data_IF_007123606631
#
_entry.id   IF_007123606631
#
_cell.length_a   1.000
_cell.length_b   1.000
_cell.length_c   1.000
_cell.angle_alpha   90.00
_cell.angle_beta   90.00
_cell.angle_gamma   90.00
#
_symmetry.space_group_name_H-M   'P 1'
#
loop_
_entity.id
_entity.type
_entity.pdbx_description
1 polymer ?
#
# COMPACT_ATOMS: atom_id res chain seq x y z
N UNK A 1 -55.24 28.88 42.73
CA UNK A 1 -56.10 28.18 42.13
C UNK A 1 -55.25 27.46 40.75
N UNK A 2 -55.76 26.15 40.57
CA UNK A 2 -55.82 25.38 39.68
C UNK A 2 -54.56 24.49 39.93
N UNK A 3 -54.25 22.89 40.50
CA UNK A 3 -53.97 22.27 40.22
C UNK A 3 -53.47 21.69 38.66
N UNK A 4 -52.56 21.37 38.17
CA UNK A 4 -52.48 19.80 37.29
C UNK A 4 -51.14 18.97 37.05
N UNK A 5 -51.34 18.16 37.62
CA UNK A 5 -50.38 17.04 37.23
C UNK A 5 -49.99 16.58 36.27
N UNK A 6 -48.99 16.22 35.84
CA UNK A 6 -48.71 14.85 35.00
C UNK A 6 -47.62 13.81 35.08
N UNK A 7 -47.67 12.84 35.43
CA UNK A 7 -47.05 11.58 35.39
C UNK A 7 -46.59 11.21 34.04
N UNK A 8 -45.40 10.60 33.76
CA UNK A 8 -45.20 9.68 32.37
C UNK A 8 -43.25 8.90 33.20
N UNK A 9 -43.30 7.93 33.20
CA UNK A 9 -43.98 6.94 32.83
C UNK A 9 -42.82 5.56 32.38
N UNK A 10 -43.02 4.60 33.41
CA UNK A 10 -42.02 3.49 33.70
C UNK A 10 -40.82 3.23 32.51
N UNK A 11 -39.94 3.12 32.36
CA UNK A 11 -38.82 2.33 31.77
C UNK A 11 -37.79 1.46 32.86
N UNK A 12 -38.34 0.27 32.53
CA UNK A 12 -37.60 -1.21 33.15
C UNK A 12 -36.49 -1.51 32.71
N UNK A 13 -35.41 -1.06 33.83
CA UNK A 13 -34.34 -2.10 33.59
C UNK A 13 -34.41 -3.70 33.50
N UNK A 14 -33.81 -4.11 32.08
CA UNK A 14 -33.53 -4.93 32.06
C UNK A 14 -32.81 -6.00 32.36
N UNK A 15 -32.66 -6.79 33.16
CA UNK A 15 -31.21 -7.84 33.39
C UNK A 15 -31.29 -8.75 32.55
N UNK A 16 -29.58 -9.12 31.95
CA UNK A 16 -30.08 -10.21 30.98
C UNK A 16 -28.54 -11.30 31.67
N UNK A 17 -29.12 -11.81 32.84
CA UNK A 17 -28.54 -12.73 33.74
C UNK A 17 -28.74 -14.45 32.24
N UNK A 18 -27.54 -14.67 31.98
CA UNK A 18 -26.97 -15.90 31.91
C UNK A 18 -28.29 -17.40 31.70
N UNK A 19 -27.57 -17.51 30.08
CA UNK A 19 -28.34 -18.99 29.83
C UNK A 19 -26.55 -19.48 29.18
N UNK A 20 -26.43 -20.65 30.14
CA UNK A 20 -25.57 -21.57 29.81
C UNK A 20 -26.38 -22.94 29.73
N UNK A 21 -26.62 -23.36 28.37
CA UNK A 21 -26.92 -24.65 28.41
C UNK A 21 -26.03 -26.08 28.43
N UNK A 22 -25.96 -26.88 29.15
CA UNK A 22 -25.06 -27.92 29.58
C UNK A 22 -25.04 -28.88 28.64
N UNK A 23 -23.72 -29.34 28.70
CA UNK A 23 -23.58 -30.83 28.41
C UNK A 23 -24.79 -31.99 27.90
N UNK A 24 -24.29 -32.22 26.63
CA UNK A 24 -25.16 -33.87 26.46
C UNK A 24 -23.59 -35.01 26.51
N UNK A 25 -24.59 -35.56 27.85
CA UNK A 25 -23.28 -37.21 28.00
C UNK A 25 -24.01 -37.99 27.09
N UNK A 26 -24.17 -38.66 25.73
CA UNK A 26 -24.36 -39.79 25.52
C UNK A 26 -23.14 -40.84 25.67
N UNK A 27 -23.48 -41.91 26.62
CA UNK A 27 -23.09 -43.27 26.58
C UNK A 27 -23.69 -43.70 25.67
N UNK A 28 -23.82 -44.51 24.26
CA UNK A 28 -24.26 -45.04 23.78
C UNK A 28 -23.03 -46.76 23.87
N UNK A 29 -23.48 -47.84 24.26
CA UNK A 29 -22.47 -49.26 24.17
C UNK A 29 -22.21 -49.53 22.80
N UNK A 30 -21.00 -49.94 22.60
CA UNK A 30 -20.14 -50.72 21.69
C UNK A 30 -21.22 -52.32 21.01
N UNK A 31 -21.40 -51.87 20.06
CA UNK A 31 -21.00 -53.35 19.33
C UNK A 31 -20.66 -53.21 17.87
N UNK A 32 -19.88 -54.49 17.66
CA UNK A 32 -18.43 -54.44 16.57
C UNK A 32 -19.10 -54.90 15.25
N UNK A 33 -18.94 -53.80 14.36
CA UNK A 33 -18.29 -53.84 12.88
C UNK A 33 -17.39 -52.74 12.10
N UNK A 34 -16.56 -53.26 11.70
CA UNK A 34 -15.29 -52.84 11.04
C UNK A 34 -15.33 -51.74 10.02
N UNK A 35 -14.82 -50.74 10.13
CA UNK A 35 -14.15 -49.26 9.32
C UNK A 35 -14.65 -49.92 8.02
N UNK A 36 -14.99 -48.71 6.94
CA UNK A 36 -14.18 -48.14 6.36
C UNK A 36 -14.90 -47.00 5.75
N UNK A 37 -15.08 -45.53 6.60
CA UNK A 37 -15.08 -44.02 6.26
C UNK A 37 -13.87 -43.42 6.37
N UNK A 38 -12.71 -42.78 5.80
CA UNK A 38 -12.16 -42.14 6.26
C UNK A 38 -12.96 -40.32 6.31
N UNK A 39 -13.85 -39.94 6.88
CA UNK A 39 -14.08 -38.83 6.66
C UNK A 39 -13.65 -37.78 7.13
N UNK A 40 -12.63 -37.23 6.47
CA UNK A 40 -11.25 -36.49 6.92
C UNK A 40 -12.37 -34.85 7.10
N UNK A 41 -12.05 -34.23 8.13
CA UNK A 41 -12.18 -33.71 8.96
C UNK A 41 -11.34 -32.35 8.34
N UNK A 42 -10.93 -32.22 7.23
CA UNK A 42 -9.90 -30.88 6.82
C UNK A 42 -10.48 -29.50 7.16
N UNK A 43 -10.55 -29.43 9.09
CA UNK A 43 -10.65 -27.96 8.89
C UNK A 43 -9.26 -27.16 8.63
N UNK A 44 -8.49 -26.97 6.81
CA UNK A 44 -7.79 -26.49 6.73
C UNK A 44 -8.36 -25.29 6.44
N UNK A 45 -7.62 -23.87 7.46
CA UNK A 45 -7.77 -22.29 6.93
C UNK A 45 -7.65 -22.50 5.74
N UNK A 46 -8.74 -21.88 5.09
CA UNK A 46 -8.64 -21.46 3.53
C UNK A 46 -8.08 -20.24 3.39
N UNK A 47 -6.68 -20.34 3.36
CA UNK A 47 -6.18 -18.98 3.23
C UNK A 47 -6.67 -18.34 1.74
N UNK A 48 -7.24 -16.71 2.23
CA UNK A 48 -7.51 -15.97 1.09
C UNK A 48 -6.36 -15.29 0.14
N UNK A 49 -6.41 -16.31 -1.09
CA UNK A 49 -5.45 -15.91 -1.67
C UNK A 49 -5.59 -14.96 -2.95
N UNK A 50 -7.08 -14.22 -2.99
CA UNK A 50 -7.45 -13.11 -3.97
C UNK A 50 -7.68 -11.87 -3.61
N UNK A 51 -7.82 -11.89 -2.68
CA UNK A 51 -7.51 -10.06 -1.48
C UNK A 51 -6.57 -9.67 -1.90
N UNK A 52 -6.36 -8.41 -1.83
CA UNK A 52 -5.44 -7.52 -1.74
C UNK A 52 -5.52 -6.48 -0.32
N UNK A 53 -4.24 -7.15 0.33
CA UNK A 53 -4.52 -7.30 1.77
C UNK A 53 -3.40 -6.46 2.51
N UNK A 54 -3.88 -5.14 3.67
CA UNK A 54 -2.93 -4.69 4.05
C UNK A 54 -3.53 -4.68 5.66
N UNK A 55 -2.42 -4.30 5.97
CA UNK A 55 -2.13 -3.48 7.74
C UNK A 55 -2.08 -2.16 7.95
N UNK A 56 -3.33 -1.74 8.67
CA UNK A 56 -3.20 -0.66 8.56
C UNK A 56 -3.19 -0.26 10.52
N UNK A 57 -1.91 0.55 10.51
CA UNK A 57 -2.07 0.88 11.97
C UNK A 57 -3.06 2.47 12.85
N UNK A 58 -3.56 1.95 13.73
CA UNK A 58 -4.42 3.25 14.52
C UNK A 58 -3.60 3.19 15.34
N UNK A 59 -2.91 4.85 15.85
CA UNK A 59 -2.21 5.17 17.26
C UNK A 59 -3.09 5.56 17.66
N UNK A 60 -4.21 6.69 17.05
CA UNK A 60 -4.89 6.97 18.62
C UNK A 60 -6.53 7.39 17.41
N UNK A 61 -7.11 7.07 19.04
CA UNK A 61 -8.61 6.96 18.69
C UNK A 61 -8.84 8.87 18.80
N UNK A 62 -9.31 9.92 18.14
CA UNK A 62 -8.91 10.95 18.28
C UNK A 62 -10.76 11.47 17.16
N UNK A 63 -10.49 12.86 17.38
CA UNK A 63 -11.64 13.77 16.37
C UNK A 63 -11.45 12.93 14.91
N UNK A 64 -12.39 13.26 14.03
CA UNK A 64 -12.84 13.13 12.89
C UNK A 64 -11.42 12.18 11.97
N UNK A 65 -10.33 12.30 12.28
CA UNK A 65 -9.14 12.56 10.89
C UNK A 65 -7.92 11.29 11.71
N UNK A 66 -8.03 11.45 12.81
CA UNK A 66 -6.60 10.36 13.65
C UNK A 66 -6.89 8.97 13.40
N UNK A 67 -8.16 8.29 13.41
CA UNK A 67 -8.93 7.13 13.43
C UNK A 67 -9.38 6.69 11.86
N UNK A 68 -9.60 7.48 11.18
CA UNK A 68 -10.78 7.31 10.10
C UNK A 68 -9.53 6.77 8.45
N UNK A 69 -9.91 5.57 8.17
CA UNK A 69 -9.09 4.71 7.38
C UNK A 69 -9.55 5.46 6.09
N UNK A 70 -8.69 5.21 4.80
CA UNK A 70 -9.49 5.47 3.62
C UNK A 70 -8.96 4.88 2.60
N UNK A 71 -9.84 4.09 1.72
CA UNK A 71 -9.53 3.87 0.24
C UNK A 71 -9.63 4.03 -0.65
N UNK A 72 -8.84 5.24 -1.31
CA UNK A 72 -9.19 6.29 -2.24
C UNK A 72 -9.05 5.28 -3.54
N UNK A 73 -9.57 6.00 -4.38
CA UNK A 73 -10.31 5.55 -6.36
C UNK A 73 -9.57 6.63 -6.99
N UNK A 74 -9.06 5.78 -7.99
CA UNK A 74 -8.70 7.16 -9.09
C UNK A 74 -10.16 7.27 -10.33
N UNK A 75 -10.76 8.38 -10.42
CA UNK A 75 -11.55 9.09 -11.72
C UNK A 75 -12.06 8.17 -12.73
N UNK A 76 -10.27 7.95 -13.59
CA UNK A 76 -9.93 7.38 -14.98
C UNK A 76 -10.52 5.79 -15.09
N UNK A 77 -10.78 4.70 -13.99
CA UNK A 77 -11.19 3.66 -13.77
C UNK A 77 -12.56 3.55 -12.81
N UNK A 78 -13.29 2.68 -13.51
CA UNK A 78 -14.35 1.74 -12.86
C UNK A 78 -14.23 0.85 -11.69
N UNK A 79 -14.94 0.77 -10.96
CA UNK A 79 -14.91 0.14 -9.28
C UNK A 79 -15.68 -0.63 -9.02
N UNK A 80 -15.84 -1.73 -8.43
CA UNK A 80 -16.94 -2.42 -7.89
C UNK A 80 -16.09 -3.30 -7.02
N UNK A 81 -16.13 -3.09 -6.02
CA UNK A 81 -15.17 -3.61 -4.51
C UNK A 81 -15.87 -4.19 -3.60
N UNK A 82 -15.49 -5.29 -2.56
CA UNK A 82 -15.88 -5.54 -1.26
C UNK A 82 -14.65 -5.32 -0.60
N UNK A 83 -14.97 -4.39 0.52
CA UNK A 83 -13.71 -4.04 1.64
C UNK A 83 -14.30 -4.66 2.93
N UNK A 84 -13.53 -5.70 3.39
CA UNK A 84 -13.88 -6.17 5.23
C UNK A 84 -12.50 -5.04 5.64
N UNK A 85 -12.94 -4.62 6.55
CA UNK A 85 -12.30 -3.71 7.67
C UNK A 85 -11.55 -4.22 8.59
N UNK A 86 -11.40 -5.96 8.71
CA UNK A 86 -10.97 -6.87 9.79
C UNK A 86 -11.32 -6.48 11.07
N UNK A 87 -12.20 -5.92 11.36
CA UNK A 87 -13.28 -5.87 12.78
C UNK A 87 -14.46 -6.57 12.30
N UNK A 88 -14.93 -7.30 11.65
CA UNK A 88 -16.42 -7.58 11.03
C UNK A 88 -17.41 -7.16 10.40
N UNK A 89 -17.10 -5.82 10.13
CA UNK A 89 -17.47 -4.72 9.05
C UNK A 89 -16.99 -4.85 7.81
N UNK A 90 -17.87 -5.10 6.95
CA UNK A 90 -17.88 -5.48 5.70
C UNK A 90 -18.71 -4.55 4.27
N UNK A 91 -18.29 -4.22 4.25
CA UNK A 91 -18.86 -3.20 2.71
C UNK A 91 -18.50 -3.74 1.73
N UNK A 92 -20.07 -3.70 0.80
CA UNK A 92 -19.60 -4.66 -0.23
C UNK A 92 -20.67 -3.38 -2.01
N UNK A 93 -20.12 -3.10 -2.75
CA UNK A 93 -20.53 -2.62 -4.20
C UNK A 93 -20.05 -1.10 -4.19
N UNK A 94 -19.17 -1.73 -3.24
CA UNK A 94 -18.24 -0.34 -3.63
C UNK A 94 -18.08 0.67 -4.58
N UNK A 95 -18.04 1.92 -5.39
CA UNK A 95 -17.96 2.03 -6.29
C UNK A 95 -16.94 3.56 -6.51
N UNK A 96 -16.83 3.89 -5.28
CA UNK A 96 -16.01 5.03 -4.99
C UNK A 96 -15.06 5.23 -4.15
N UNK A 97 -14.19 6.20 -3.43
CA UNK A 97 -13.98 6.47 -2.48
C UNK A 97 -14.54 5.38 -0.90
N UNK A 98 -14.40 4.90 -0.42
CA UNK A 98 -14.76 3.82 1.11
C UNK A 98 -14.03 4.60 2.55
N UNK A 99 -14.32 5.37 2.59
CA UNK A 99 -13.84 5.35 4.59
C UNK A 99 -14.42 4.70 5.37
N UNK A 100 -13.71 3.97 6.71
CA UNK A 100 -14.12 3.42 7.84
C UNK A 100 -12.89 4.21 8.85
N UNK A 101 -14.12 4.50 10.12
CA UNK A 101 -13.43 5.30 11.33
C UNK A 101 -13.63 3.52 12.37
N UNK A 102 -12.52 3.53 12.86
CA UNK A 102 -12.18 2.81 14.21
C UNK A 102 -12.28 3.44 15.45
N UNK A 103 -12.90 2.70 16.26
CA UNK A 103 -13.32 3.01 17.86
C UNK A 103 -12.02 2.94 18.71
N UNK A 104 -11.18 1.93 18.98
CA UNK A 104 -10.01 1.59 19.05
C UNK A 104 -8.62 1.69 18.55
N UNK A 105 -7.42 1.78 19.15
CA UNK A 105 -6.58 1.46 19.23
C UNK A 105 -6.08 0.32 18.43
N UNK A 106 -5.06 0.30 17.13
CA UNK A 106 -4.68 -1.13 16.80
C UNK A 106 -4.14 -1.05 15.76
N UNK A 107 -4.00 -2.58 15.50
CA UNK A 107 -3.55 -2.79 13.60
C UNK A 107 -4.63 -3.15 13.15
N UNK A 108 -5.42 -3.30 11.83
CA UNK A 108 -6.33 -3.78 11.77
C UNK A 108 -5.45 -4.31 9.89
N UNK A 109 -5.95 -5.90 9.83
CA UNK A 109 -6.21 -6.39 8.25
C UNK A 109 -7.16 -6.12 7.39
N UNK A 110 -6.93 -5.16 6.77
CA UNK A 110 -7.87 -5.16 5.63
C UNK A 110 -7.73 -5.84 4.67
N UNK A 111 -8.80 -6.29 4.35
CA UNK A 111 -8.86 -7.20 2.81
C UNK A 111 -9.45 -6.38 1.90
N UNK A 112 -9.48 -6.12 0.29
CA UNK A 112 -9.71 -5.68 -0.97
C UNK A 112 -10.04 -6.70 -1.95
N UNK A 113 -10.87 -6.64 -2.11
CA UNK A 113 -11.62 -7.90 -3.70
C UNK A 113 -12.49 -7.42 -4.30
N UNK A 114 -12.85 -8.25 -5.48
CA UNK A 114 -13.62 -7.33 -6.43
C UNK A 114 -12.71 -6.54 -7.33
N UNK A 115 -13.32 -5.83 -8.20
CA UNK A 115 -12.98 -4.86 -9.01
C UNK A 115 -12.52 -3.48 -8.47
N UNK A 116 -10.88 -3.75 -8.44
CA UNK A 116 -10.43 -2.73 -7.78
C UNK A 116 -9.07 -2.59 -8.36
N UNK A 117 -9.27 -1.88 -9.44
CA UNK A 117 -7.97 -1.87 -10.35
C UNK A 117 -7.15 -0.73 -10.81
N UNK A 118 -6.83 0.45 -9.37
CA UNK A 118 -6.09 0.68 -8.99
C UNK A 118 -5.92 1.30 -7.85
N UNK A 119 -4.38 1.31 -7.20
CA UNK A 119 -4.18 1.77 -5.98
C UNK A 119 -3.87 3.13 -5.38
N UNK A 120 -4.90 3.47 -4.37
CA UNK A 120 -4.17 4.86 -3.63
C UNK A 120 -4.07 5.22 -2.51
N UNK A 121 -3.90 4.20 -1.79
CA UNK A 121 -3.54 3.98 -0.36
C UNK A 121 -3.05 5.36 0.37
N UNK A 122 -2.28 6.22 -0.46
CA UNK A 122 -1.35 8.03 0.44
C UNK A 122 -2.58 8.48 1.25
N UNK A 123 -2.13 8.84 1.90
CA UNK A 123 -2.67 10.36 2.69
C UNK A 123 -1.59 11.12 1.92
N UNK A 124 -2.30 11.99 0.86
CA UNK A 124 -1.52 13.13 0.03
C UNK A 124 -1.47 14.05 0.91
N UNK A 125 -0.39 14.38 1.72
CA UNK A 125 -0.11 15.06 2.75
C UNK A 125 0.44 16.09 1.94
N UNK A 126 -0.17 17.49 2.04
CA UNK A 126 0.85 18.82 1.42
C UNK A 126 1.68 19.05 1.83
N UNK A 127 2.69 18.99 0.96
CA UNK A 127 3.98 19.47 1.37
C UNK A 127 4.49 20.41 2.70
N UNK A 128 5.05 20.09 3.30
CA UNK A 128 6.01 20.96 4.20
C UNK A 128 7.68 20.83 3.65
N UNK A 129 8.00 21.22 3.18
CA UNK A 129 9.91 21.13 3.03
C UNK A 129 10.62 20.60 3.96
N UNK A 130 9.83 20.07 5.29
CA UNK A 130 11.08 20.12 6.25
C UNK A 130 11.22 18.55 6.99
N UNK A 131 12.77 18.16 7.05
CA UNK A 131 12.77 17.09 7.47
C UNK A 131 11.97 16.91 8.99
N UNK A 132 11.15 16.38 9.38
CA UNK A 132 10.49 15.54 9.68
C UNK A 132 11.00 14.70 11.04
N UNK A 133 11.35 14.89 12.51
CA UNK A 133 12.20 14.10 13.47
C UNK A 133 10.86 12.64 13.04
N UNK A 134 11.27 11.36 13.39
CA UNK A 134 10.08 10.31 13.89
C UNK A 134 9.17 10.95 15.29
N UNK A 135 9.56 11.50 15.85
CA UNK A 135 8.30 12.34 17.14
C UNK A 135 7.92 13.03 16.57
N UNK A 136 8.24 13.93 15.49
CA UNK A 136 7.35 15.01 14.90
C UNK A 136 6.25 14.89 14.13
N UNK A 137 6.51 13.16 13.06
CA UNK A 137 5.77 12.46 12.42
C UNK A 137 4.78 12.21 13.14
N UNK A 138 5.03 11.78 14.25
CA UNK A 138 3.56 10.85 15.25
C UNK A 138 3.19 12.13 15.47
N UNK A 139 3.76 13.41 15.53
CA UNK A 139 2.66 14.15 16.53
C UNK A 139 2.13 15.12 15.64
N UNK A 140 2.45 15.45 14.17
CA UNK A 140 1.70 16.00 13.17
C UNK A 140 1.04 15.37 12.06
N UNK A 141 1.31 14.22 11.87
CA UNK A 141 0.91 13.42 10.34
C UNK A 141 0.74 12.27 9.98
N UNK A 142 0.48 11.47 11.17
CA UNK A 142 -0.77 10.10 11.10
C UNK A 142 -0.82 9.49 12.13
N UNK A 143 -2.14 9.91 12.71
CA UNK A 143 -2.33 9.21 14.05
C UNK A 143 -2.89 7.26 13.45
N UNK A 144 -2.97 7.62 12.25
CA UNK A 144 -3.09 6.23 11.45
C UNK A 144 -2.56 6.17 10.11
N UNK A 145 -1.59 5.27 9.46
CA UNK A 145 -0.97 4.67 8.73
C UNK A 145 -0.81 3.30 7.84
N UNK A 146 -0.62 3.52 6.49
CA UNK A 146 -0.59 2.09 6.11
C UNK A 146 0.88 1.34 6.75
N UNK A 147 0.67 0.43 7.52
CA UNK A 147 2.03 0.10 7.93
C UNK A 147 2.66 -1.35 7.26
N UNK A 148 1.67 -1.90 6.08
CA UNK A 148 1.88 -3.15 5.29
C UNK A 148 1.15 -3.67 4.54
N UNK A 149 1.57 -3.82 3.30
CA UNK A 149 1.56 -5.01 2.50
C UNK A 149 1.60 -6.04 2.69
N UNK A 150 0.39 -7.45 2.78
CA UNK A 150 0.57 -8.00 3.32
C UNK A 150 0.71 -9.48 1.97
N UNK A 151 -0.51 -8.76 0.76
CA UNK A 151 -0.56 -9.82 -0.25
C UNK A 151 -1.04 -8.14 -1.48
N UNK A 152 -0.67 -9.17 -2.35
CA UNK A 152 -0.69 -8.31 -3.93
C UNK A 152 -2.28 -8.67 -4.15
N UNK A 153 -2.75 -9.71 -4.12
CA UNK A 153 -3.88 -10.66 -4.79
C UNK A 153 -3.71 -10.70 -5.95
N UNK A 154 -5.42 -11.61 -6.52
CA UNK A 154 -5.18 -11.42 -7.57
C UNK A 154 -5.96 -9.97 -8.66
N UNK A 155 -6.34 -8.91 -8.30
CA UNK A 155 -6.04 -7.84 -8.82
C UNK A 155 -5.37 -7.24 -10.19
N UNK A 156 -6.33 -7.33 -11.02
CA UNK A 156 -5.79 -6.83 -12.40
C UNK A 156 -5.15 -4.93 -12.22
N UNK A 157 -4.19 -5.21 -11.97
CA UNK A 157 -4.22 -3.45 -11.54
C UNK A 157 -3.76 -3.09 -13.20
N UNK A 158 -4.56 -1.69 -13.04
CA UNK A 158 -4.58 -0.63 -14.57
C UNK A 158 -3.54 0.29 -14.19
N UNK A 159 -3.55 0.67 -13.11
CA UNK A 159 -2.58 1.98 -12.51
C UNK A 159 -2.32 1.87 -11.23
N UNK A 160 -0.24 1.78 -11.14
CA UNK A 160 -0.08 2.07 -9.86
C UNK A 160 0.53 3.61 -9.80
N UNK A 161 -0.17 4.71 -10.27
CA UNK A 161 -0.01 5.95 -9.85
C UNK A 161 -0.24 6.14 -8.54
N UNK A 162 0.49 6.74 -7.90
CA UNK A 162 0.69 7.42 -6.17
C UNK A 162 -0.08 5.94 -5.32
N UNK A 163 0.33 4.81 -5.96
CA UNK A 163 -0.52 3.49 -4.93
C UNK A 163 -0.13 3.75 -3.63
N UNK A 164 1.27 3.87 -3.33
CA UNK A 164 1.87 4.02 -1.58
C UNK A 164 1.97 5.50 -1.24
N UNK A 165 1.74 6.48 -2.13
CA UNK A 165 2.44 7.51 -2.02
C UNK A 165 2.49 8.02 -0.77
N UNK A 166 3.26 8.97 -0.19
CA UNK A 166 3.22 9.66 1.51
C UNK A 166 2.69 8.20 2.44
N UNK A 167 3.32 7.09 2.09
CA UNK A 167 3.40 6.48 3.04
C UNK A 167 4.83 5.93 3.70
N UNK A 168 4.89 6.94 4.41
CA UNK A 168 6.62 6.65 4.71
C UNK A 168 6.99 5.32 5.76
N UNK A 169 5.96 5.04 6.50
CA UNK A 169 6.29 4.03 7.14
C UNK A 169 6.10 2.01 6.67
N UNK A 170 5.55 2.29 5.64
CA UNK A 170 5.13 0.67 4.44
C UNK A 170 6.24 0.04 5.03
N UNK A 171 6.25 -0.83 4.98
CA UNK A 171 6.90 -2.31 4.29
C UNK A 171 6.01 -3.05 3.26
N UNK A 172 6.44 -3.95 3.10
CA UNK A 172 6.02 -5.06 2.12
C UNK A 172 6.21 -6.48 2.85
N UNK A 173 5.31 -7.16 3.17
CA UNK A 173 5.26 -8.78 3.35
C UNK A 173 4.92 -9.38 2.77
N UNK A 174 4.64 -8.92 1.83
CA UNK A 174 3.63 -10.10 0.60
C UNK A 174 4.28 -10.76 0.10
N UNK A 175 4.38 -11.88 -0.47
CA UNK A 175 5.13 -13.31 -0.79
C UNK A 175 4.70 -13.54 -2.29
N UNK A 176 3.84 -12.84 -2.86
CA UNK A 176 2.96 -12.93 -3.76
C UNK A 176 3.62 -11.35 -4.84
N UNK A 177 3.39 -11.66 -6.29
CA UNK A 177 3.69 -10.27 -7.28
C UNK A 177 2.51 -9.57 -7.34
N UNK A 178 2.27 -8.41 -7.47
CA UNK A 178 1.00 -7.86 -8.24
C UNK A 178 1.22 -8.38 -9.89
N UNK A 179 0.24 -8.50 -10.30
CA UNK A 179 -0.11 -8.73 -12.11
C UNK A 179 -0.17 -6.90 -12.40
N UNK A 180 1.15 -6.96 -13.00
CA UNK A 180 1.32 -5.36 -13.73
C UNK A 180 1.14 -5.75 -14.69
N UNK A 181 0.39 -6.39 -15.89
CA UNK A 181 0.45 -6.76 -17.50
C UNK A 181 -0.17 -5.51 -18.05
N UNK A 182 -1.52 -4.85 -17.45
CA UNK A 182 -2.04 -3.70 -17.66
C UNK A 182 -1.70 -2.28 -17.43
N UNK A 183 -0.48 -2.57 -16.10
CA UNK A 183 -0.01 -1.08 -15.81
C UNK A 183 0.86 -0.34 -16.80
N UNK A 184 0.20 0.72 -17.06
CA UNK A 184 0.93 1.83 -17.97
C UNK A 184 1.50 2.66 -17.75
N UNK A 185 1.15 3.39 -16.11
CA UNK A 185 1.45 5.04 -15.41
C UNK A 185 1.81 3.67 -13.56
N UNK A 186 2.84 4.49 -13.19
CA UNK A 186 3.45 3.90 -11.76
C UNK A 186 4.42 5.50 -11.17
N UNK A 187 3.73 6.30 -11.44
CA UNK A 187 4.22 7.81 -11.37
C UNK A 187 3.88 7.99 -10.07
N UNK A 188 4.68 8.60 -8.85
CA UNK A 188 4.44 8.06 -7.96
C UNK A 188 4.32 7.11 -6.71
N UNK A 189 4.38 6.13 -7.34
CA UNK A 189 3.82 4.69 -6.77
C UNK A 189 4.74 4.70 -4.92
N UNK A 190 5.75 5.07 -5.26
CA UNK A 190 5.98 5.07 -3.83
C UNK A 190 6.83 6.42 -3.41
N UNK A 191 6.60 7.66 -3.87
CA UNK A 191 6.42 8.51 -3.75
C UNK A 191 7.21 9.27 -2.09
N UNK A 192 7.78 9.65 -1.75
CA UNK A 192 7.82 9.77 0.28
C UNK A 192 7.64 8.71 0.88
N UNK A 193 7.68 7.24 0.41
CA UNK A 193 7.74 5.69 1.19
C UNK A 193 9.15 5.92 1.96
N UNK A 194 9.63 6.81 3.30
CA UNK A 194 11.17 7.40 3.46
C UNK A 194 11.45 5.84 4.03
N UNK A 195 11.58 4.71 4.22
CA UNK A 195 11.48 3.56 4.86
C UNK A 195 11.57 2.65 3.93
N UNK A 196 11.01 2.69 2.64
CA UNK A 196 10.70 1.81 1.71
C UNK A 196 12.05 1.19 1.18
N UNK A 197 12.37 -0.62 1.14
CA UNK A 197 13.42 -0.81 0.87
C UNK A 197 13.07 -2.29 0.22
N UNK A 198 11.81 -2.75 -0.03
CA UNK A 198 11.54 -4.30 -0.46
C UNK A 198 12.34 -4.61 -2.10
N UNK A 199 12.42 -5.78 -1.96
CA UNK A 199 12.82 -6.58 -3.63
C UNK A 199 11.70 -6.60 -4.10
N UNK A 200 11.40 -5.56 -5.33
CA UNK A 200 10.67 -5.43 -6.10
C UNK A 200 11.77 -5.41 -7.80
N UNK A 201 12.61 -6.43 -7.48
CA UNK A 201 13.64 -7.13 -8.97
C UNK A 201 12.53 -7.92 -10.13
N UNK A 202 11.89 -8.75 -9.35
CA UNK A 202 11.04 -9.46 -10.28
C UNK A 202 9.50 -8.62 -10.70
N UNK A 203 9.52 -7.98 -10.01
CA UNK A 203 8.66 -6.92 -11.07
C UNK A 203 8.42 -6.76 -12.80
N UNK A 204 7.31 -7.62 -13.03
CA UNK A 204 6.99 -7.02 -14.67
C UNK A 204 6.95 -5.64 -15.26
N UNK A 205 7.88 -4.58 -15.14
CA UNK A 205 7.55 -3.57 -15.48
C UNK A 205 7.83 -3.26 -17.19
N UNK A 206 8.03 -3.94 -18.02
CA UNK A 206 7.63 -3.90 -19.53
C UNK A 206 6.67 -2.88 -20.18
N UNK A 207 5.69 -2.77 -19.45
CA UNK A 207 4.82 -2.15 -19.95
C UNK A 207 4.69 -0.63 -19.55
N UNK A 208 5.42 -0.34 -18.45
CA UNK A 208 5.83 1.14 -17.96
C UNK A 208 5.58 2.00 -19.36
N UNK A 209 5.08 2.99 -19.49
CA UNK A 209 5.60 4.21 -19.71
C UNK A 209 6.16 5.82 -19.34
N UNK A 210 5.30 5.92 -17.65
CA UNK A 210 5.60 6.67 -16.80
C UNK A 210 6.20 6.34 -15.55
N UNK A 211 7.75 6.17 -15.17
CA UNK A 211 8.07 6.32 -14.23
C UNK A 211 7.96 7.31 -13.23
N UNK A 212 7.93 8.51 -13.69
CA UNK A 212 8.07 10.14 -13.04
C UNK A 212 7.62 9.90 -11.76
N UNK A 213 8.87 10.26 -10.77
CA UNK A 213 8.57 10.46 -9.07
C UNK A 213 8.59 9.39 -8.48
N UNK A 214 8.59 7.81 -8.88
CA UNK A 214 8.05 6.78 -8.40
C UNK A 214 8.77 6.45 -7.17
N UNK A 215 10.20 6.48 -6.81
CA UNK A 215 11.05 6.24 -5.92
C UNK A 215 11.31 8.19 -5.20
N UNK A 216 10.58 8.85 -5.43
CA UNK A 216 10.91 10.59 -5.09
C UNK A 216 11.31 10.65 -3.22
N UNK A 217 12.13 10.54 -2.54
CA UNK A 217 12.25 10.61 -1.54
C UNK A 217 11.78 9.20 -0.65
N UNK A 218 12.19 8.41 -1.54
CA UNK A 218 12.37 7.33 -1.06
C UNK A 218 13.44 6.71 -0.43
N UNK A 219 14.07 7.62 0.92
CA UNK A 219 15.57 7.57 0.98
C UNK A 219 16.37 6.16 1.59
N UNK A 220 15.54 4.98 1.26
CA UNK A 220 16.24 3.91 2.07
C UNK A 220 15.87 3.48 0.95
N UNK A 221 15.69 3.26 -0.51
CA UNK A 221 15.43 2.65 -0.91
C UNK A 221 16.72 2.71 -1.78
N UNK A 222 17.44 0.61 -2.23
CA UNK A 222 18.56 0.53 -2.69
C UNK A 222 18.41 -0.93 -3.09
N UNK A 223 17.39 -1.18 -4.10
CA UNK A 223 17.22 -2.94 -4.15
C UNK A 223 17.28 -2.21 -5.78
N UNK A 224 18.12 -3.68 -5.93
CA UNK A 224 17.91 -4.32 -7.48
C UNK A 224 17.42 -4.14 -8.05
N UNK A 225 17.69 -3.63 -9.70
CA UNK A 225 16.48 -3.23 -10.80
C UNK A 225 16.74 -3.12 -11.67
N UNK A 226 18.33 -4.30 -12.13
CA UNK A 226 18.71 -4.59 -13.30
C UNK A 226 17.95 -5.38 -14.38
N UNK A 227 17.12 -6.23 -13.73
CA UNK A 227 16.09 -6.93 -14.24
C UNK A 227 15.07 -6.44 -14.96
N UNK A 228 14.74 -5.00 -15.10
CA UNK A 228 13.73 -4.40 -15.10
C UNK A 228 13.54 -4.20 -16.89
N UNK A 229 12.81 -4.10 -17.38
CA UNK A 229 13.02 -3.64 -18.85
C UNK A 229 11.40 -2.45 -19.04
N UNK A 230 13.03 -1.54 -18.99
CA UNK A 230 12.69 -0.03 -19.16
C UNK A 230 11.93 0.64 -20.62
N UNK A 231 12.33 -0.64 -21.83
CA UNK A 231 12.33 -0.02 -22.82
C UNK A 231 11.29 0.74 -23.75
N UNK A 232 9.71 0.50 -22.70
CA UNK A 232 8.42 1.39 -23.31
C UNK A 232 8.58 2.74 -22.27
N UNK A 233 9.27 2.62 -21.85
CA UNK A 233 9.83 4.09 -20.47
C UNK A 233 10.21 5.28 -21.24
N UNK A 234 8.81 6.36 -21.32
CA UNK A 234 9.18 7.72 -21.70
C UNK A 234 9.89 8.68 -20.63
N UNK A 235 9.43 8.71 -19.70
CA UNK A 235 8.93 9.51 -18.23
C UNK A 235 9.94 9.23 -17.36
N UNK A 236 11.14 9.35 -16.93
CA UNK A 236 11.69 9.08 -15.80
C UNK A 236 12.05 10.29 -14.87
N UNK A 237 11.43 11.58 -14.90
CA UNK A 237 11.35 12.91 -13.94
C UNK A 237 11.60 12.41 -12.78
N UNK A 238 12.58 13.35 -12.32
CA UNK A 238 12.40 13.25 -10.41
C UNK A 238 12.17 10.99 -9.93
N UNK A 239 12.09 10.26 -10.75
CA UNK A 239 12.19 8.88 -9.98
C UNK A 239 13.61 8.51 -8.75
N UNK A 240 14.46 9.21 -8.65
CA UNK A 240 15.40 8.40 -8.00
C UNK A 240 15.51 10.09 -6.92
N UNK A 241 15.40 11.08 -7.49
CA UNK A 241 15.05 12.70 -6.48
C UNK A 241 14.90 12.51 -5.00
N UNK A 242 16.14 12.51 -4.00
CA UNK A 242 16.32 12.62 -2.77
C UNK A 242 16.45 11.17 -2.62
N UNK A 243 16.51 10.19 -3.10
CA UNK A 243 16.81 8.56 -2.83
C UNK A 243 18.02 8.35 -2.71
N UNK A 244 18.32 9.02 -1.55
CA UNK A 244 19.61 9.07 -0.94
C UNK A 244 20.69 7.73 -0.88
N UNK A 245 20.21 6.59 -0.23
CA UNK A 245 20.85 5.05 -0.14
C UNK A 245 20.71 4.28 -1.52
N UNK A 246 19.86 5.08 -2.51
CA UNK A 246 19.92 4.10 -3.96
C UNK A 246 21.32 4.21 -5.06
N UNK A 247 21.70 2.94 -4.94
CA UNK A 247 23.14 2.34 -5.68
C UNK A 247 22.92 1.64 -6.37
N UNK A 248 21.95 1.08 -7.22
CA UNK A 248 22.33 -0.41 -7.48
C UNK A 248 22.32 0.22 -9.12
N UNK A 249 23.00 -1.22 -9.59
CA UNK A 249 23.13 -1.36 -11.26
C UNK A 249 21.93 -0.88 -12.43
N UNK A 250 21.48 -0.31 -12.85
CA UNK A 250 21.02 0.14 -14.07
C UNK A 250 21.41 0.60 -14.93
N UNK A 251 22.94 0.43 -15.48
CA UNK A 251 23.26 0.48 -16.75
C UNK A 251 22.70 -0.25 -17.98
N UNK A 252 21.87 -1.53 -17.51
CA UNK A 252 21.89 -2.17 -18.79
C UNK A 252 20.03 -1.78 -18.80
N UNK A 253 19.35 -0.46 -18.50
CA UNK A 253 18.43 -0.20 -19.22
C UNK A 253 18.09 0.08 -19.91
N UNK A 254 17.23 0.00 -21.19
CA UNK A 254 17.19 0.66 -22.19
C UNK A 254 16.33 2.11 -22.26
N UNK A 255 17.05 3.09 -22.50
CA UNK A 255 16.77 4.45 -22.24
C UNK A 255 16.10 4.95 -23.32
N UNK A 256 16.21 4.14 -24.72
CA UNK A 256 16.04 5.08 -26.07
C UNK A 256 15.34 5.87 -26.37
N UNK A 257 13.94 5.20 -25.47
CA UNK A 257 12.60 6.34 -25.69
C UNK A 257 11.84 7.05 -24.48
N UNK A 258 13.41 7.58 -23.97
CA UNK A 258 12.99 8.67 -22.64
C UNK A 258 12.83 9.64 -23.35
N UNK A 259 12.05 10.56 -22.45
CA UNK A 259 12.06 12.23 -23.51
C UNK A 259 12.11 13.04 -22.06
N UNK A 260 11.84 12.65 -20.80
CA UNK A 260 12.22 13.61 -19.84
C UNK A 260 12.59 12.64 -18.49
N UNK A 261 14.08 13.43 -18.08
CA UNK A 261 15.02 12.89 -16.89
C UNK A 261 15.36 14.34 -16.08
N UNK A 262 14.33 15.24 -16.27
CA UNK A 262 13.89 15.87 -14.84
C UNK A 262 14.24 15.86 -13.69
N UNK A 263 15.34 16.49 -13.42
CA UNK A 263 15.52 15.75 -11.54
C UNK A 263 15.90 14.02 -11.67
N UNK A 264 16.26 13.40 -12.39
CA UNK A 264 16.06 12.01 -12.22
C UNK A 264 16.63 11.52 -11.30
N UNK A 265 17.99 12.52 -11.09
CA UNK A 265 19.11 11.83 -9.55
C UNK A 265 19.18 13.27 -8.53
N UNK A 266 18.33 14.31 -8.70
CA UNK A 266 18.52 15.39 -7.86
C UNK A 266 18.64 14.89 -6.49
N UNK A 267 20.07 15.22 -5.93
CA UNK A 267 20.03 15.14 -4.03
C UNK A 267 20.10 13.54 -4.04
N UNK A 268 20.31 12.27 -4.81
CA UNK A 268 21.29 10.60 -4.77
C UNK A 268 22.19 10.85 -4.75
N UNK A 269 22.74 10.83 -3.16
CA UNK A 269 24.06 11.24 -2.79
C UNK A 269 24.93 10.02 -2.82
N UNK A 270 24.16 8.56 -3.05
CA UNK A 270 25.14 7.25 -2.84
C UNK A 270 25.74 7.09 -4.33
N UNK A 271 24.52 7.09 -5.17
CA UNK A 271 24.31 6.78 -6.42
C UNK A 271 25.92 7.08 -6.94
N UNK A 272 26.85 6.12 -7.91
CA UNK A 272 28.24 6.00 -8.52
C UNK A 272 28.14 5.59 -9.51
N UNK A 273 26.81 4.76 -10.16
CA UNK A 273 27.23 3.58 -11.30
C UNK A 273 27.74 4.15 -12.51
N UNK A 274 27.84 3.29 -13.78
CA UNK A 274 28.46 4.20 -14.89
C UNK A 274 27.06 3.46 -15.97
N UNK A 275 26.58 4.99 -16.43
CA UNK A 275 25.43 5.08 -16.96
C UNK A 275 25.67 5.52 -18.50
N UNK A 276 27.13 5.60 -18.81
CA UNK A 276 27.39 6.06 -20.29
C UNK A 276 27.31 5.26 -21.52
N UNK A 277 26.13 3.66 -21.15
CA UNK A 277 25.82 3.14 -21.97
C UNK A 277 24.35 3.14 -22.66
N UNK A 278 23.44 4.24 -22.12
CA UNK A 278 22.20 4.71 -22.07
C UNK A 278 22.04 5.71 -23.25
N UNK A 279 20.85 5.20 -23.99
CA UNK A 279 21.17 6.16 -25.18
C UNK A 279 19.84 7.42 -24.87
N UNK A 280 20.30 8.86 -24.77
CA UNK A 280 19.91 9.69 -24.23
C UNK A 280 19.24 11.08 -25.87
N UNK A 281 19.13 10.35 -27.31
CA UNK A 281 19.35 10.81 -27.95
C UNK A 281 17.50 12.03 -28.21
N UNK A 282 16.83 11.04 -27.48
CA UNK A 282 15.31 11.37 -27.80
C UNK A 282 14.90 12.73 -26.34
N UNK A 283 15.59 12.73 -25.21
CA UNK A 283 15.50 13.52 -23.99
C UNK A 283 15.57 14.74 -24.03
N UNK A 284 14.70 15.56 -24.15
CA UNK A 284 14.42 16.97 -23.98
C UNK A 284 14.37 17.72 -23.11
N UNK A 285 14.19 16.86 -21.82
CA UNK A 285 14.02 17.61 -20.66
C UNK A 285 15.49 16.51 -19.89
N UNK A 286 15.96 17.38 -18.87
CA UNK A 286 16.76 17.14 -18.34
C UNK A 286 17.53 18.07 -17.65
N UNK A 287 16.77 18.96 -17.12
CA UNK A 287 17.08 20.01 -16.29
C UNK A 287 17.47 19.53 -15.18
N UNK A 288 18.96 20.05 -14.35
CA UNK A 288 18.97 19.56 -12.70
C UNK A 288 19.07 18.16 -12.49
N UNK A 289 19.43 17.38 -13.78
CA UNK A 289 19.60 15.47 -13.56
C UNK A 289 20.20 15.12 -12.55
N UNK A 290 21.23 15.50 -12.28
CA UNK A 290 21.88 15.05 -10.73
C UNK A 290 22.36 16.47 -10.40
N UNK A 291 22.20 17.73 -10.06
CA UNK A 291 22.42 18.94 -9.34
C UNK A 291 22.18 18.40 -7.71
N UNK A 292 23.44 18.96 -6.94
CA UNK A 292 23.32 18.53 -5.21
C UNK A 292 23.88 16.84 -5.73
N UNK A 293 23.68 16.13 -6.80
CA UNK A 293 24.71 15.25 -6.23
C UNK A 293 25.73 14.98 -5.37
N UNK A 294 26.28 14.13 -4.58
CA UNK A 294 27.22 13.82 -3.06
C UNK A 294 28.82 13.84 -3.46
N UNK A 295 29.31 14.11 -2.46
CA UNK A 295 30.81 14.34 -2.79
C UNK A 295 31.91 13.12 -3.02
N UNK A 296 31.09 11.78 -3.42
CA UNK A 296 31.75 10.60 -3.93
C UNK A 296 32.54 10.28 -4.92
N UNK A 297 32.41 9.45 -5.36
CA UNK A 297 32.67 9.20 -7.01
C UNK A 297 32.25 9.46 -7.68
N UNK A 298 32.17 10.41 -8.76
CA UNK A 298 30.84 10.72 -9.67
C UNK A 298 30.47 9.43 -10.72
N UNK A 299 29.14 9.39 -10.77
CA UNK A 299 28.79 8.58 -11.85
C UNK A 299 29.45 9.27 -13.38
N UNK A 300 29.54 7.91 -14.00
CA UNK A 300 29.92 8.27 -15.10
C UNK A 300 28.41 8.11 -16.54
N UNK A 301 27.73 9.79 -16.14
CA UNK A 301 26.69 9.96 -16.54
C UNK A 301 26.52 9.93 -18.39
N UNK A 302 25.40 9.90 -18.60
CA UNK A 302 25.16 9.33 -20.57
C UNK A 302 25.74 10.85 -21.20
#
# INVERSE_FOLDING_TARGET
MKIFNLKFGNIKLISFLSIIFLTFFAVGCADDSSDNSSGSNNNTPTTDTTSFIVKWRVDKVSSVWGSTVRIKTHSDYTYDYIVDWGEGTIETNQTTESSHRYDSVGTYTIKISGLFPGIRLGHGICYVNQKWTEEQNLKFNNKNYLSSVEQWGTQKWKTFKGALRDCPYVTINATDTPDLSQVTDMSDAFNRAEIFNYNISNWDVSNVTNMSGMFYGAYKFNQDLSLWDASNTTNMSTMFQFAYDFNQDISAWDTSNVTNMYRMFFNTSDFNQNLSSWNVEKVTDYGSFSDHWGGGTEPNWP
#
